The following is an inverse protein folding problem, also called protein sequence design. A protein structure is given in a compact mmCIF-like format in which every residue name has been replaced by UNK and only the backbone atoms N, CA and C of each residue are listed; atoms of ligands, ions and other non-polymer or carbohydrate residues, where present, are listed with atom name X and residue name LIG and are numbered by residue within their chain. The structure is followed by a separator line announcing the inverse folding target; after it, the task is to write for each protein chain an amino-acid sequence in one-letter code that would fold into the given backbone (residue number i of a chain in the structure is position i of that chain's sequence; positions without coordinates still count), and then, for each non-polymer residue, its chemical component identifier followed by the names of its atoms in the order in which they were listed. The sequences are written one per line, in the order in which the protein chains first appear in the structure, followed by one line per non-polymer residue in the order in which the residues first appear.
data_IF_580609661056
#
_entry.id   IF_580609661056
#
_cell.length_a   1.000
_cell.length_b   1.000
_cell.length_c   1.000
_cell.angle_alpha   90.00
_cell.angle_beta   90.00
_cell.angle_gamma   90.00
#
_symmetry.space_group_name_H-M   'P 1'
#
loop_
_entity.id
_entity.type
_entity.pdbx_description
1 polymer ?
#
# COMPACT_ATOMS: atom_id res chain seq x y z
N UNK A 1 31.53 -16.50 58.07
CA UNK A 1 31.41 -15.48 57.07
C UNK A 1 30.36 -16.26 55.53
N UNK A 2 30.20 -17.61 55.80
CA UNK A 2 29.80 -18.20 54.25
C UNK A 2 28.18 -18.25 54.39
N UNK A 3 27.60 -17.89 55.65
CA UNK A 3 25.97 -17.71 55.32
C UNK A 3 25.28 -16.09 55.00
N UNK A 4 26.44 -14.86 54.70
CA UNK A 4 26.27 -13.84 54.32
C UNK A 4 26.31 -13.97 52.68
N UNK A 5 27.24 -14.56 52.20
CA UNK A 5 27.99 -15.03 50.66
C UNK A 5 26.71 -15.30 50.30
N UNK A 6 25.74 -16.96 50.86
CA UNK A 6 24.89 -17.49 50.09
C UNK A 6 23.94 -16.57 49.96
N UNK A 7 23.69 -15.68 50.67
CA UNK A 7 22.32 -15.06 50.81
C UNK A 7 22.33 -14.26 49.79
N UNK A 8 23.71 -13.36 49.84
CA UNK A 8 24.45 -12.53 48.70
C UNK A 8 24.24 -12.98 47.38
N UNK A 9 24.50 -14.24 46.74
CA UNK A 9 24.51 -15.19 45.57
C UNK A 9 22.52 -15.53 45.54
N UNK A 10 22.22 -15.87 46.34
CA UNK A 10 20.29 -16.59 45.85
C UNK A 10 20.06 -14.85 45.61
N UNK A 11 20.20 -13.53 46.24
CA UNK A 11 19.64 -12.66 45.89
C UNK A 11 19.97 -12.10 44.42
N UNK A 12 21.41 -12.34 43.88
CA UNK A 12 21.70 -11.77 42.87
C UNK A 12 21.29 -12.73 41.92
N UNK A 13 21.20 -14.04 41.55
CA UNK A 13 20.51 -15.17 41.20
C UNK A 13 18.67 -14.90 40.79
N UNK A 14 18.39 -14.77 41.97
CA UNK A 14 16.97 -14.20 41.61
C UNK A 14 16.49 -12.82 40.90
N UNK A 15 17.33 -11.91 41.03
CA UNK A 15 17.79 -10.40 40.31
C UNK A 15 17.83 -11.04 39.12
N UNK A 16 18.79 -11.42 38.58
CA UNK A 16 18.85 -11.78 37.18
C UNK A 16 17.54 -13.23 36.79
N UNK A 17 16.99 -13.58 37.47
CA UNK A 17 16.03 -14.81 36.99
C UNK A 17 14.59 -13.60 36.46
N UNK A 18 14.36 -12.66 37.26
CA UNK A 18 13.20 -11.97 37.59
C UNK A 18 13.27 -11.05 35.76
N UNK A 19 14.64 -10.90 35.23
CA UNK A 19 14.96 -9.94 34.53
C UNK A 19 14.89 -10.65 33.20
N UNK A 20 15.63 -11.38 33.20
CA UNK A 20 15.28 -12.70 32.11
C UNK A 20 14.03 -12.94 32.06
N UNK A 21 12.67 -13.37 33.17
CA UNK A 21 11.25 -13.64 32.62
C UNK A 21 10.45 -12.10 31.98
N UNK A 22 11.04 -11.00 32.61
CA UNK A 22 10.77 -9.54 31.88
C UNK A 22 10.66 -9.68 30.56
N UNK A 23 12.38 -9.73 30.51
CA UNK A 23 12.92 -9.70 28.80
C UNK A 23 12.03 -10.53 27.92
N UNK A 24 11.60 -11.74 28.31
CA UNK A 24 10.91 -12.36 27.48
C UNK A 24 9.73 -12.29 27.60
N UNK A 25 8.65 -12.00 28.68
CA UNK A 25 8.01 -11.05 28.48
C UNK A 25 7.56 -9.82 27.67
N UNK A 26 8.84 -9.27 27.04
CA UNK A 26 8.69 -8.07 27.03
C UNK A 26 8.80 -8.51 25.24
N UNK A 27 9.78 -9.56 24.74
CA UNK A 27 10.30 -10.06 23.33
C UNK A 27 8.77 -10.50 23.33
N UNK A 28 7.42 -11.72 23.94
CA UNK A 28 6.49 -12.36 23.80
C UNK A 28 5.92 -11.47 23.25
N UNK A 29 5.17 -10.21 23.73
CA UNK A 29 4.46 -9.19 23.76
C UNK A 29 4.51 -8.10 22.65
N UNK A 30 5.97 -8.10 21.77
CA UNK A 30 6.11 -7.55 20.86
C UNK A 30 5.95 -8.27 19.42
N UNK A 31 6.39 -9.62 19.78
CA UNK A 31 5.92 -10.69 18.83
C UNK A 31 4.37 -11.48 18.88
N UNK A 32 3.56 -11.13 20.22
CA UNK A 32 1.99 -11.18 19.76
C UNK A 32 1.29 -9.76 18.96
N UNK A 33 1.66 -8.70 18.80
CA UNK A 33 1.15 -7.30 18.62
C UNK A 33 1.76 -7.00 16.67
N UNK A 34 2.82 -8.25 16.59
CA UNK A 34 3.14 -8.12 14.90
C UNK A 34 2.26 -9.15 14.16
N UNK A 35 1.91 -10.38 15.43
CA UNK A 35 1.00 -11.47 14.57
C UNK A 35 -0.70 -11.01 14.12
N UNK A 36 -1.24 -10.21 15.37
CA UNK A 36 -2.50 -10.09 15.44
C UNK A 36 -2.31 -8.87 14.41
N UNK A 37 -1.78 -8.32 13.86
CA UNK A 37 -1.90 -7.14 12.60
C UNK A 37 -2.33 -7.92 11.43
N UNK A 38 -1.75 -9.59 11.14
CA UNK A 38 -1.84 -10.22 9.97
C UNK A 38 -2.97 -11.15 9.69
N UNK A 39 -3.61 -10.99 11.25
CA UNK A 39 -5.08 -11.95 11.27
C UNK A 39 -6.10 -11.26 11.47
N UNK A 40 -6.20 -9.88 11.98
CA UNK A 40 -7.49 -9.20 12.07
C UNK A 40 -7.83 -8.62 11.20
N UNK A 41 -7.67 -9.07 9.60
CA UNK A 41 -8.24 -8.35 8.59
C UNK A 41 -8.63 -6.68 8.64
N UNK A 42 -7.49 -6.39 9.09
CA UNK A 42 -7.43 -4.42 9.00
C UNK A 42 -7.28 -4.33 7.68
N UNK A 43 -7.92 -3.98 6.69
CA UNK A 43 -7.76 -3.59 5.05
C UNK A 43 -6.92 -2.11 5.94
N UNK A 44 -5.85 -2.47 5.16
CA UNK A 44 -4.82 -1.36 5.69
C UNK A 44 -5.79 -0.02 5.60
N UNK A 45 -5.91 0.77 6.46
CA UNK A 45 -6.59 2.19 6.88
C UNK A 45 -6.23 2.73 5.28
N UNK A 46 -7.12 3.09 4.49
CA UNK A 46 -6.56 3.65 3.54
C UNK A 46 -6.45 5.46 3.73
N UNK A 47 -6.02 5.58 4.61
CA UNK A 47 -5.56 7.00 5.61
C UNK A 47 -4.46 7.28 4.86
N UNK A 48 -3.17 6.23 3.85
CA UNK A 48 -2.50 7.17 2.93
C UNK A 48 -3.45 7.50 2.07
N UNK A 49 -3.75 8.41 2.28
CA UNK A 49 -4.36 9.17 0.77
C UNK A 49 -2.91 9.30 0.60
N UNK A 50 -2.71 8.58 -0.80
CA UNK A 50 -1.74 9.03 -1.77
C UNK A 50 -2.38 10.21 -1.88
N UNK A 51 -1.43 11.21 -1.82
CA UNK A 51 -1.69 12.60 -2.47
C UNK A 51 -1.55 12.68 -3.81
N UNK A 52 -2.75 12.13 -4.23
CA UNK A 52 -2.70 12.13 -6.07
C UNK A 52 -3.13 13.44 -6.42
N UNK A 53 -2.11 13.88 -7.04
CA UNK A 53 -2.27 14.91 -8.00
C UNK A 53 -2.91 14.76 -8.83
N UNK A 54 -4.69 15.32 -8.43
CA UNK A 54 -5.55 14.85 -9.40
C UNK A 54 -5.40 15.95 -10.33
N UNK A 55 -4.68 16.05 -10.89
CA UNK A 55 -4.27 17.06 -12.12
C UNK A 55 -4.64 16.76 -13.04
N UNK A 56 -4.45 15.22 -13.64
CA UNK A 56 -4.96 14.84 -14.72
C UNK A 56 -6.40 13.99 -14.95
N UNK A 57 -7.27 13.81 -13.48
CA UNK A 57 -8.18 13.27 -13.34
C UNK A 57 -9.26 13.95 -13.16
N UNK A 58 -10.31 13.52 -14.42
CA UNK A 58 -11.48 14.81 -14.47
C UNK A 58 -13.00 13.94 -13.26
N UNK A 59 -13.73 14.63 -12.99
CA UNK A 59 -14.86 14.73 -12.17
C UNK A 59 -15.64 13.12 -11.74
N UNK A 60 -15.84 13.00 -13.21
CA UNK A 60 -15.98 11.18 -13.59
C UNK A 60 -15.10 10.19 -12.56
N UNK A 61 -14.23 10.28 -13.08
CA UNK A 61 -13.34 9.26 -12.48
C UNK A 61 -13.11 9.77 -10.82
N UNK A 62 -12.65 11.10 -10.48
CA UNK A 62 -13.34 11.22 -9.20
C UNK A 62 -14.38 11.08 -8.09
N UNK A 63 -15.63 10.81 -9.00
CA UNK A 63 -16.89 10.36 -8.37
C UNK A 63 -17.11 9.02 -8.51
N UNK A 64 -16.12 8.26 -9.13
CA UNK A 64 -16.27 6.57 -9.19
C UNK A 64 -15.44 6.00 -8.32
N UNK A 65 -14.10 6.97 -8.03
CA UNK A 65 -13.64 6.69 -6.82
C UNK A 65 -14.33 6.76 -5.63
N UNK A 66 -14.92 7.67 -5.35
CA UNK A 66 -16.14 8.22 -3.90
C UNK A 66 -16.94 6.74 -3.68
N UNK A 67 -17.54 6.57 -4.40
CA UNK A 67 -18.70 5.41 -5.14
C UNK A 67 -17.97 3.88 -4.61
N UNK A 68 -16.45 3.52 -4.59
CA UNK A 68 -15.58 2.46 -4.02
C UNK A 68 -15.87 1.60 -4.96
N UNK A 69 -15.97 1.91 -6.65
CA UNK A 69 -16.03 0.49 -8.24
C UNK A 69 -14.70 0.22 -8.11
N UNK A 70 -15.23 -1.45 -7.83
CA UNK A 70 -13.74 -2.16 -7.74
C UNK A 70 -13.12 -1.81 -8.86
N UNK A 71 -13.43 -1.74 -10.10
CA UNK A 71 -12.59 -1.84 -11.16
C UNK A 71 -13.96 -0.52 -12.54
N UNK A 72 -12.93 0.33 -12.55
CA UNK A 72 -13.42 1.13 -13.54
C UNK A 72 -12.64 0.89 -15.25
N UNK A 73 -13.75 1.60 -15.98
CA UNK A 73 -13.03 1.65 -17.32
C UNK A 73 -12.70 3.25 -17.76
N UNK A 74 -11.44 3.11 -17.74
CA UNK A 74 -10.84 4.63 -18.03
C UNK A 74 -10.60 4.29 -19.58
N UNK A 75 -10.51 5.93 -19.98
CA UNK A 75 -9.75 6.69 -21.49
C UNK A 75 -8.69 7.43 -20.40
N UNK A 76 -7.64 6.88 -21.28
CA UNK A 76 -6.14 7.78 -20.72
C UNK A 76 -5.70 8.05 -21.94
N UNK A 77 -5.29 9.69 -21.54
CA UNK A 77 -5.11 10.73 -22.91
C UNK A 77 -4.05 10.43 -22.78
N UNK A 78 -2.76 10.71 -23.83
CA UNK A 78 -1.23 10.64 -23.90
C UNK A 78 -1.40 11.60 -25.02
N UNK A 79 0.06 12.39 -24.84
CA UNK A 79 0.53 13.50 -25.98
C UNK A 79 0.76 11.82 -26.82
N UNK A 80 1.27 11.38 -26.97
CA UNK A 80 2.26 10.26 -27.83
C UNK A 80 1.75 9.06 -27.68
N UNK A 81 1.76 8.13 -28.37
CA UNK A 81 1.68 6.65 -28.34
C UNK A 81 2.85 5.97 -27.14
N UNK A 82 2.22 5.68 -26.00
CA UNK A 82 3.11 4.83 -25.27
C UNK A 82 3.67 4.14 -25.78
N UNK A 83 5.30 4.07 -24.88
CA UNK A 83 6.23 3.05 -24.75
C UNK A 83 5.83 1.91 -24.14
N UNK A 84 6.80 0.74 -24.50
CA UNK A 84 6.48 -0.52 -24.45
C UNK A 84 6.77 -0.64 -22.67
N UNK A 85 8.05 0.22 -22.07
CA UNK A 85 8.06 0.01 -20.28
C UNK A 85 6.95 1.22 -20.14
N UNK A 86 6.30 2.20 -20.36
CA UNK A 86 5.09 2.51 -20.19
C UNK A 86 4.06 2.10 -19.51
N UNK A 87 3.66 0.95 -20.85
CA UNK A 87 2.62 0.07 -20.53
C UNK A 87 2.80 -1.46 -19.57
N UNK A 88 4.15 -1.70 -19.42
CA UNK A 88 4.62 -2.47 -18.77
C UNK A 88 4.19 -1.73 -17.11
N UNK A 89 4.75 -0.73 -16.78
CA UNK A 89 4.15 0.17 -15.89
C UNK A 89 3.22 -0.19 -15.24
N UNK A 90 2.04 0.73 -16.01
CA UNK A 90 0.86 0.29 -15.66
C UNK A 90 0.59 -0.92 -15.10
N UNK A 91 0.75 -2.46 -16.02
CA UNK A 91 0.41 -3.31 -15.95
C UNK A 91 0.62 -3.70 -14.61
N UNK A 92 2.16 -3.91 -14.45
CA UNK A 92 2.29 -3.96 -12.93
C UNK A 92 1.64 -3.26 -12.02
N UNK A 93 1.24 -2.13 -11.83
CA UNK A 93 0.62 -1.30 -11.00
C UNK A 93 -1.11 -1.27 -10.87
N UNK A 94 -1.54 -2.51 -11.72
CA UNK A 94 -2.70 -3.12 -11.79
C UNK A 94 -3.80 -2.21 -12.61
N UNK A 95 -3.12 -1.35 -13.68
CA UNK A 95 -3.81 -0.82 -14.63
C UNK A 95 -3.66 -1.65 -16.34
N UNK A 96 -4.57 -2.66 -16.36
CA UNK A 96 -4.64 -3.24 -17.40
C UNK A 96 -5.32 -2.44 -18.94
N UNK A 97 -4.12 -2.30 -19.45
CA UNK A 97 -4.21 -1.22 -20.62
C UNK A 97 -4.41 -1.95 -21.91
N UNK A 98 -5.55 -1.51 -23.06
CA UNK A 98 -5.97 -2.80 -24.16
C UNK A 98 -5.23 -1.68 -25.63
N UNK A 99 -3.78 -2.02 -25.60
CA UNK A 99 -2.84 -1.41 -26.46
C UNK A 99 -3.44 -1.45 -28.12
N UNK A 100 -4.21 -2.13 -28.46
CA UNK A 100 -4.94 -2.19 -29.68
C UNK A 100 -6.18 -0.95 -29.98
N UNK A 101 -6.60 -0.48 -28.86
CA UNK A 101 -7.29 0.54 -28.64
C UNK A 101 -6.96 2.05 -29.05
N UNK A 102 -5.90 1.93 -29.56
CA UNK A 102 -4.53 3.42 -29.57
C UNK A 102 -5.64 3.97 -30.73
N UNK A 103 -6.57 4.93 -30.32
CA UNK A 103 -6.82 6.08 -31.42
C UNK A 103 -7.09 7.50 -30.71
N UNK A 104 -6.79 8.31 -31.77
CA UNK A 104 -6.87 9.90 -31.56
C UNK A 104 -5.86 10.36 -30.28
N UNK A 105 -5.00 9.96 -29.55
CA UNK A 105 -4.16 10.09 -28.58
C UNK A 105 -5.14 9.34 -27.10
N UNK A 106 -5.96 8.43 -27.20
CA UNK A 106 -6.74 7.70 -26.50
C UNK A 106 -6.10 6.70 -25.89
N UNK A 107 -6.08 6.20 -24.63
CA UNK A 107 -5.70 4.42 -24.88
C UNK A 107 -7.26 4.03 -23.65
N UNK A 108 -7.88 2.99 -24.40
CA UNK A 108 -8.49 2.10 -22.92
C UNK A 108 -7.84 1.21 -22.48
N UNK A 109 -8.35 1.53 -20.95
CA UNK A 109 -7.88 0.68 -19.94
C UNK A 109 -8.55 0.51 -19.00
N UNK A 110 -8.74 -0.55 -17.99
CA UNK A 110 -9.87 -1.14 -17.21
C UNK A 110 -8.60 -0.77 -15.15
N UNK A 111 -8.92 0.10 -14.80
CA UNK A 111 -8.34 -0.30 -13.32
C UNK A 111 -8.80 0.32 -12.22
N UNK A 112 -8.19 -0.52 -10.90
CA UNK A 112 -8.98 -0.19 -9.69
C UNK A 112 -8.80 1.49 -9.33
N UNK A 113 -9.59 1.74 -8.81
CA UNK A 113 -9.76 3.06 -7.85
C UNK A 113 -8.61 3.25 -6.71
N UNK A 114 -7.90 2.27 -6.36
CA UNK A 114 -6.79 2.23 -5.65
C UNK A 114 -5.55 2.82 -7.02
N UNK A 115 -5.65 2.04 -7.75
CA UNK A 115 -4.19 2.37 -8.99
C UNK A 115 -4.51 3.40 -9.87
N UNK A 116 -5.54 4.72 -9.66
CA UNK A 116 -5.56 5.35 -10.70
C UNK A 116 -4.20 6.42 -10.28
N UNK A 117 -3.91 6.65 -8.99
CA UNK A 117 -2.94 7.60 -9.07
C UNK A 117 -1.47 6.94 -9.15
N UNK A 118 -0.98 6.03 -9.89
CA UNK A 118 -0.03 5.55 -10.55
C UNK A 118 -0.33 5.78 -12.08
N UNK A 119 -1.43 5.86 -12.32
CA UNK A 119 -1.71 6.71 -13.64
C UNK A 119 -1.20 8.03 -14.01
N UNK A 120 -1.72 8.92 -13.26
CA UNK A 120 -1.53 10.45 -13.04
C UNK A 120 -0.01 10.21 -12.59
N UNK A 121 0.95 10.03 -12.70
CA UNK A 121 2.08 9.66 -12.22
C UNK A 121 2.72 9.95 -13.23
N UNK A 122 2.70 9.11 -14.32
CA UNK A 122 3.06 8.76 -15.34
C UNK A 122 3.49 9.72 -16.59
N UNK A 123 4.53 10.39 -17.00
CA UNK A 123 4.96 11.36 -17.95
C UNK A 123 4.58 11.06 -19.45
N UNK A 124 3.84 12.05 -19.86
CA UNK A 124 2.90 12.13 -21.15
C UNK A 124 1.15 11.75 -21.00
N UNK A 125 1.08 11.53 -19.56
CA UNK A 125 -0.74 11.51 -19.52
C UNK A 125 -1.19 12.74 -19.33
N UNK A 126 -2.11 13.35 -20.37
CA UNK A 126 -2.22 14.50 -20.33
C UNK A 126 -3.87 14.64 -19.89
N UNK A 127 -4.68 13.21 -19.82
CA UNK A 127 -5.91 13.85 -19.17
C UNK A 127 -6.47 12.21 -18.88
N UNK A 128 -6.79 11.59 -17.85
CA UNK A 128 -7.48 10.25 -17.69
C UNK A 128 -9.65 10.85 -16.80
N UNK A 129 -10.20 10.32 -17.74
CA UNK A 129 -11.33 10.30 -18.23
C UNK A 129 -12.34 8.63 -18.12
N UNK A 130 -13.60 8.82 -17.51
CA UNK A 130 -14.19 7.36 -17.89
C UNK A 130 -14.77 7.27 -19.36
N UNK A 131 -14.43 6.05 -19.43
CA UNK A 131 -15.16 5.67 -20.81
C UNK A 131 -16.84 4.76 -20.54
N UNK A 132 -17.37 5.15 -21.24
CA UNK A 132 -18.91 5.32 -21.24
C UNK A 132 -19.32 4.14 -22.43
#
# INVERSE_FOLDING_TARGET
MEVLNLIRQHRILLAVATILILAVFYLWNDISSVSLDFLQGRKPEVQTVLKCKTTHLDGSVLTARKELQDTIRLLIHFNEKPSDDARIFLAENGIRIYPDSWVYEYLVADATVSSLCFADSLPGITGISTGE
#
